data_IF_462282879391
#
_entry.id   IF_462282879391
#
_cell.length_a   1.000
_cell.length_b   1.000
_cell.length_c   1.000
_cell.angle_alpha   90.00
_cell.angle_beta   90.00
_cell.angle_gamma   90.00
#
_symmetry.space_group_name_H-M   'P 1'
#
loop_
_entity.id
_entity.type
_entity.pdbx_description
1 polymer ?
#
# COMPACT_ATOMS: atom_id res chain seq x y z
N UNK A 1 -8.65 36.34 53.91
CA UNK A 1 -9.79 35.60 53.98
C UNK A 1 -10.20 36.31 52.45
N UNK A 2 -9.76 35.11 51.45
CA UNK A 2 -10.79 35.79 49.81
C UNK A 2 -9.50 35.15 49.02
N UNK A 3 -9.55 33.95 48.97
CA UNK A 3 -9.47 32.70 48.18
C UNK A 3 -10.22 32.30 46.51
N UNK A 4 -10.32 32.85 45.73
CA UNK A 4 -10.74 32.56 44.65
C UNK A 4 -10.25 31.27 43.82
N UNK A 5 -10.65 30.25 43.67
CA UNK A 5 -9.97 29.51 42.96
C UNK A 5 -9.76 30.11 41.30
N UNK A 6 -9.07 29.46 40.68
CA UNK A 6 -8.50 29.57 39.36
C UNK A 6 -8.78 27.84 39.10
N UNK A 7 -10.08 27.64 38.24
CA UNK A 7 -10.92 26.39 37.69
C UNK A 7 -9.64 26.11 36.71
N UNK A 8 -8.71 24.86 36.76
CA UNK A 8 -7.62 24.76 36.09
C UNK A 8 -8.37 23.29 35.20
N UNK A 9 -9.11 23.41 34.24
CA UNK A 9 -9.97 22.67 33.78
C UNK A 9 -8.81 22.15 32.13
N UNK A 10 -8.17 20.57 33.09
CA UNK A 10 -7.81 20.24 32.19
C UNK A 10 -8.36 19.73 31.26
N UNK A 11 -8.11 20.11 29.97
CA UNK A 11 -8.51 20.10 28.50
C UNK A 11 -7.23 18.79 28.08
N UNK A 12 -7.84 17.88 27.96
CA UNK A 12 -7.03 16.84 27.70
C UNK A 12 -7.10 17.15 26.68
N UNK A 13 -5.78 17.32 26.19
CA UNK A 13 -5.28 17.69 24.41
C UNK A 13 -5.07 15.95 24.03
N UNK A 14 -5.99 15.53 23.46
CA UNK A 14 -6.01 14.70 22.71
C UNK A 14 -4.62 14.54 21.42
N UNK A 15 -3.94 14.07 21.19
CA UNK A 15 -2.85 14.20 20.83
C UNK A 15 -3.01 13.73 19.07
N UNK A 16 -3.20 14.83 18.06
CA UNK A 16 -3.95 14.95 17.06
C UNK A 16 -3.19 13.19 16.39
N UNK A 17 -4.27 12.33 16.27
CA UNK A 17 -3.79 11.50 15.37
C UNK A 17 -2.98 12.07 14.10
N UNK A 18 -1.67 10.84 13.74
CA UNK A 18 -1.30 11.40 12.66
C UNK A 18 -2.04 10.96 11.59
N UNK A 19 -1.90 12.19 10.52
CA UNK A 19 -2.42 11.56 9.07
C UNK A 19 -1.59 10.66 8.73
N UNK A 20 -2.08 9.44 7.86
CA UNK A 20 -1.72 8.02 7.85
C UNK A 20 -1.78 7.62 6.23
N UNK A 21 -0.85 6.99 5.56
CA UNK A 21 -0.87 6.66 4.17
C UNK A 21 -0.48 4.94 4.84
N UNK A 22 -1.37 4.45 4.52
CA UNK A 22 -1.61 2.53 3.78
C UNK A 22 -1.85 2.13 2.59
N UNK A 23 -0.57 1.18 2.54
CA UNK A 23 -0.25 0.91 1.33
C UNK A 23 -1.30 -1.16 1.40
N UNK A 24 -1.80 -1.57 0.57
CA UNK A 24 -2.60 -2.92 0.60
C UNK A 24 -1.54 -3.77 -1.12
N UNK A 25 -1.06 -4.73 -0.39
CA UNK A 25 -0.27 -5.81 -1.03
C UNK A 25 -1.15 -6.94 -0.88
N UNK A 26 -0.85 -7.70 -1.51
CA UNK A 26 -1.26 -9.07 -1.52
C UNK A 26 -1.61 -10.04 -3.06
N UNK A 27 -1.68 -10.95 -2.99
CA UNK A 27 -2.52 -12.14 -4.52
C UNK A 27 -3.84 -11.39 -5.26
N UNK A 28 -3.74 -11.53 -6.20
CA UNK A 28 -5.43 -11.13 -6.99
C UNK A 28 -6.14 -11.83 -6.45
N UNK A 29 -7.31 -10.92 -6.17
CA UNK A 29 -8.46 -11.63 -5.27
C UNK A 29 -8.97 -11.81 -4.19
N UNK A 30 -7.83 -11.38 -3.23
CA UNK A 30 -8.16 -11.50 -1.70
C UNK A 30 -8.84 -10.50 -1.34
N UNK A 31 -8.92 -9.34 -2.30
CA UNK A 31 -10.28 -8.23 -1.63
C UNK A 31 -9.64 -7.34 -1.26
N UNK A 32 -8.50 -6.84 -1.77
CA UNK A 32 -6.97 -5.84 -1.29
C UNK A 32 -8.50 -4.02 -1.66
N UNK A 33 -8.94 -4.07 -3.14
CA UNK A 33 -10.02 -3.07 -3.35
C UNK A 33 -10.79 -2.95 -2.32
N UNK A 34 -11.81 -3.68 -1.94
CA UNK A 34 -12.98 -3.91 -1.09
C UNK A 34 -12.85 -3.43 0.44
N UNK A 35 -11.30 -4.41 0.50
CA UNK A 35 -10.59 -3.84 1.90
C UNK A 35 -10.23 -2.31 2.07
N UNK A 36 -9.83 -1.69 1.13
CA UNK A 36 -9.83 -0.20 0.66
C UNK A 36 -10.44 0.65 0.72
N UNK A 37 -12.07 0.14 0.53
CA UNK A 37 -13.40 0.76 0.40
C UNK A 37 -13.53 1.25 1.85
N UNK A 38 -13.54 -0.32 2.52
CA UNK A 38 -14.03 -0.67 3.88
C UNK A 38 -13.40 0.66 4.89
N UNK A 39 -11.85 0.49 4.12
CA UNK A 39 -11.42 1.40 5.31
C UNK A 39 -11.56 2.82 5.48
N UNK A 40 -11.73 3.37 4.00
CA UNK A 40 -12.29 4.46 3.57
C UNK A 40 -13.86 5.06 4.10
N UNK A 41 -14.71 3.95 4.08
CA UNK A 41 -15.87 4.05 4.01
C UNK A 41 -16.84 4.82 3.02
N UNK A 42 -16.28 4.35 1.51
CA UNK A 42 -16.94 4.49 0.70
C UNK A 42 -16.37 4.15 -0.88
N UNK A 43 -17.21 3.62 -2.01
CA UNK A 43 -16.75 3.15 -2.74
C UNK A 43 -15.62 3.82 -3.85
N UNK A 44 -14.68 4.26 -3.06
CA UNK A 44 -13.37 4.54 -3.92
C UNK A 44 -13.11 4.03 -5.29
N UNK A 45 -12.60 2.69 -4.89
CA UNK A 45 -12.18 1.74 -5.54
C UNK A 45 -13.00 1.09 -6.05
N UNK A 46 -12.46 0.04 -7.72
CA UNK A 46 -13.62 -0.23 -8.51
C UNK A 46 -12.83 -2.15 -7.34
N UNK A 47 -14.06 -2.75 -7.36
CA UNK A 47 -14.05 -4.10 -6.29
C UNK A 47 -15.30 -4.99 -7.00
N UNK A 48 -14.50 -5.87 -7.52
CA UNK A 48 -15.40 -6.81 -8.75
C UNK A 48 -15.29 -8.32 -8.38
N UNK A 49 -16.00 -9.50 -8.58
CA UNK A 49 -15.91 -10.27 -8.16
C UNK A 49 -15.79 -10.96 -9.80
N UNK A 50 -14.61 -11.38 -10.23
CA UNK A 50 -13.89 -11.08 -11.33
C UNK A 50 -12.43 -12.57 -11.38
N UNK A 51 -12.72 -13.42 -12.38
CA UNK A 51 -11.56 -14.14 -13.15
C UNK A 51 -10.07 -13.68 -13.56
N UNK A 52 -10.43 -12.07 -13.99
CA UNK A 52 -9.15 -11.39 -13.91
C UNK A 52 -9.00 -10.49 -12.84
N UNK A 53 -7.84 -10.26 -13.06
CA UNK A 53 -7.34 -8.77 -12.10
C UNK A 53 -8.24 -7.58 -12.30
N UNK A 54 -8.81 -6.95 -11.70
CA UNK A 54 -9.88 -5.66 -11.96
C UNK A 54 -8.76 -4.36 -11.51
N UNK A 55 -8.03 -4.12 -10.79
CA UNK A 55 -6.24 -3.45 -10.29
C UNK A 55 -5.50 -3.81 -11.19
N UNK A 56 -5.54 -2.77 -12.06
CA UNK A 56 -4.44 -3.17 -13.32
C UNK A 56 -3.19 -2.31 -12.75
N UNK A 57 -2.95 -0.99 -12.33
CA UNK A 57 -1.56 -0.43 -11.78
C UNK A 57 -2.38 0.47 -10.28
N UNK A 58 -1.23 0.80 -9.60
CA UNK A 58 -1.82 1.89 -8.18
C UNK A 58 -2.40 2.88 -8.06
N UNK A 59 -3.31 2.72 -7.53
CA UNK A 59 -4.85 3.97 -7.08
C UNK A 59 -4.18 4.37 -5.69
N UNK A 60 -4.74 5.88 -5.28
CA UNK A 60 -4.89 6.44 -4.17
C UNK A 60 -5.72 7.17 -3.88
N UNK A 61 -6.33 6.95 -2.78
CA UNK A 61 -7.70 7.69 -2.19
C UNK A 61 -7.70 7.77 -0.85
N UNK A 62 -8.36 9.18 -0.46
CA UNK A 62 -8.34 9.64 0.97
C UNK A 62 -9.54 9.97 1.48
N UNK A 63 -9.59 9.86 2.57
CA UNK A 63 -11.16 10.08 3.30
C UNK A 63 -9.94 10.67 5.24
N UNK A 64 -11.61 11.95 5.14
CA UNK A 64 -11.22 12.80 6.66
C UNK A 64 -11.85 12.24 7.16
N UNK A 65 -11.84 11.37 8.42
CA UNK A 65 -12.21 11.13 9.77
C UNK A 65 -12.57 12.44 11.18
N UNK A 66 -13.57 12.65 10.91
CA UNK A 66 -14.03 13.41 12.83
C UNK A 66 -14.13 12.14 13.63
N UNK A 67 -13.55 12.36 14.99
CA UNK A 67 -13.58 11.93 16.16
C UNK A 67 -14.32 12.89 17.19
N UNK A 68 -15.21 12.10 17.96
CA UNK A 68 -15.76 13.42 18.53
C UNK A 68 -14.83 13.53 19.96
N UNK A 69 -14.38 14.43 20.28
CA UNK A 69 -13.12 14.80 20.79
C UNK A 69 -11.62 14.51 20.49
N UNK A 70 -11.50 14.29 19.29
CA UNK A 70 -9.83 14.54 18.61
C UNK A 70 -10.11 14.74 17.60
N UNK A 71 -8.69 15.28 16.90
CA UNK A 71 -8.60 16.39 15.87
C UNK A 71 -8.74 15.52 14.46
N UNK A 72 -9.50 15.88 13.53
CA UNK A 72 -9.59 15.15 12.19
C UNK A 72 -8.44 14.71 11.45
N UNK A 73 -8.44 12.99 11.40
CA UNK A 73 -7.35 12.38 10.88
C UNK A 73 -7.67 12.21 9.75
N UNK A 74 -6.58 11.95 8.77
CA UNK A 74 -6.75 11.91 7.25
C UNK A 74 -6.41 11.13 7.02
N UNK A 75 -6.97 9.52 6.11
CA UNK A 75 -6.69 8.38 6.17
C UNK A 75 -6.18 8.08 4.41
N UNK A 76 -5.28 8.04 4.47
CA UNK A 76 -4.84 7.78 2.55
C UNK A 76 -4.49 6.30 2.33
N UNK A 77 -4.89 5.88 1.50
CA UNK A 77 -4.71 4.14 0.74
C UNK A 77 -4.63 4.24 -0.23
N UNK A 78 -3.38 3.62 -0.54
CA UNK A 78 -3.01 2.98 -2.16
C UNK A 78 -3.59 1.76 -2.04
N UNK A 79 -4.24 1.41 -3.03
CA UNK A 79 -4.39 -0.14 -3.72
C UNK A 79 -3.62 -0.24 -5.00
N UNK A 80 -2.81 -1.45 -4.74
CA UNK A 80 -1.94 -1.75 -5.61
C UNK A 80 -2.29 -3.25 -6.62
N UNK A 81 -2.15 -3.31 -7.50
CA UNK A 81 -2.81 -4.47 -8.47
C UNK A 81 -1.74 -6.07 -7.72
N UNK A 82 -1.74 -7.21 -7.90
CA UNK A 82 -1.40 -8.35 -7.46
C UNK A 82 -0.50 -8.11 -7.66
N UNK A 83 0.93 -8.49 -6.99
CA UNK A 83 2.32 -8.01 -7.25
C UNK A 83 2.75 -9.65 -7.71
N UNK A 84 2.05 -11.08 -7.87
CA UNK A 84 2.66 -11.87 -8.89
C UNK A 84 1.05 -12.60 -9.68
N UNK A 85 0.64 -11.30 -10.01
CA UNK A 85 -0.36 -11.34 -11.23
C UNK A 85 0.40 -12.18 -13.01
N UNK A 86 -0.45 -13.45 -13.14
CA UNK A 86 0.14 -14.22 -14.12
C UNK A 86 0.17 -13.16 -15.77
N UNK A 87 -0.40 -11.79 -15.82
CA UNK A 87 0.00 -11.21 -16.40
C UNK A 87 1.51 -10.05 -16.68
N UNK A 88 1.90 -9.88 -15.01
CA UNK A 88 2.98 -9.03 -15.06
C UNK A 88 4.17 -9.48 -15.05
N UNK A 89 5.14 -8.88 -15.38
CA UNK A 89 6.42 -9.56 -15.69
C UNK A 89 7.05 -8.12 -14.48
N UNK A 90 8.67 -8.87 -14.12
CA UNK A 90 9.33 -7.88 -13.08
C UNK A 90 9.43 -6.72 -13.18
N UNK A 91 9.72 -6.19 -14.51
CA UNK A 91 9.65 -5.10 -14.40
C UNK A 91 8.14 -4.13 -14.18
N UNK A 92 7.50 -4.96 -14.71
CA UNK A 92 5.83 -4.10 -14.68
C UNK A 92 5.92 -4.27 -13.37
N UNK A 93 6.17 -5.00 -11.92
CA UNK A 93 6.06 -5.09 -10.44
C UNK A 93 7.11 -3.66 -9.83
N UNK A 94 8.39 -3.91 -10.43
CA UNK A 94 9.11 -2.71 -10.15
C UNK A 94 8.15 -1.44 -10.53
N UNK A 95 7.98 -1.12 -11.53
CA UNK A 95 6.79 -0.13 -11.79
C UNK A 95 6.15 0.47 -10.81
N UNK A 96 4.69 -0.79 -10.58
CA UNK A 96 3.91 -0.34 -9.76
C UNK A 96 4.45 -0.08 -8.38
N UNK A 97 5.91 -0.90 -8.24
CA UNK A 97 5.67 -0.77 -6.33
C UNK A 97 6.66 1.02 -6.81
N UNK A 98 7.10 1.64 -8.19
CA UNK A 98 7.80 2.86 -7.92
C UNK A 98 6.79 4.06 -8.04
N UNK A 99 5.74 3.84 -8.91
CA UNK A 99 4.27 4.05 -8.60
C UNK A 99 3.84 4.39 -7.52
N UNK A 100 3.54 3.20 -6.47
CA UNK A 100 3.30 3.13 -5.13
C UNK A 100 4.15 4.38 -4.46
N UNK A 101 5.46 4.07 -4.08
CA UNK A 101 6.45 5.37 -3.89
C UNK A 101 6.11 6.53 -4.30
N UNK A 102 5.73 7.01 -5.67
CA UNK A 102 5.55 8.36 -5.82
C UNK A 102 4.23 8.76 -5.22
N UNK A 103 3.34 8.17 -5.09
CA UNK A 103 2.35 8.31 -4.52
C UNK A 103 2.42 9.13 -2.68
N UNK A 104 3.23 7.51 -2.59
CA UNK A 104 3.23 7.77 -0.61
C UNK A 104 4.45 9.11 -0.37
N UNK A 105 4.40 10.18 -0.50
CA UNK A 105 5.44 11.23 -0.68
C UNK A 105 6.05 11.92 0.52
N UNK A 106 5.25 11.63 1.77
CA UNK A 106 5.06 11.55 3.35
C UNK A 106 5.49 10.10 4.12
N UNK A 107 5.85 9.31 3.37
CA UNK A 107 6.39 7.87 3.39
C UNK A 107 5.03 6.74 4.11
N UNK A 108 5.40 5.24 3.92
CA UNK A 108 4.39 3.97 4.32
C UNK A 108 4.42 4.37 5.64
N UNK A 109 2.97 4.52 6.56
CA UNK A 109 3.16 4.47 7.92
C UNK A 109 2.79 2.80 8.40
N UNK A 110 2.14 2.56 7.03
CA UNK A 110 1.75 0.63 7.61
C UNK A 110 1.15 0.07 6.33
N UNK A 111 2.13 -1.07 6.00
CA UNK A 111 1.75 -1.84 4.63
C UNK A 111 0.51 -2.83 5.31
N UNK A 112 -0.53 -3.03 4.90
CA UNK A 112 -1.32 -3.89 4.76
C UNK A 112 -1.26 -4.97 3.81
N UNK A 113 -0.57 -6.49 4.41
CA UNK A 113 -0.75 -7.88 3.67
C UNK A 113 -2.21 -8.40 3.68
N UNK A 114 -2.66 -8.50 2.21
CA UNK A 114 -3.95 -8.82 2.14
C UNK A 114 -4.14 -10.23 1.92
N UNK A 115 -4.72 -11.16 3.04
CA UNK A 115 -4.97 -12.61 2.65
C UNK A 115 -6.28 -12.87 3.01
N UNK A 116 -7.34 -13.83 2.12
CA UNK A 116 -8.71 -14.46 2.16
C UNK A 116 -8.35 -15.53 3.39
N UNK A 117 -9.38 -15.46 4.65
CA UNK A 117 -9.68 -16.05 5.77
C UNK A 117 -10.62 -17.49 5.21
N UNK A 118 -11.06 -17.37 3.93
CA UNK A 118 -11.60 -17.99 3.29
C UNK A 118 -10.74 -19.38 3.04
N UNK A 119 -9.41 -19.32 2.28
CA UNK A 119 -8.57 -19.58 1.33
C UNK A 119 -7.37 -20.31 2.15
N UNK A 120 -6.58 -20.94 1.77
CA UNK A 120 -5.13 -21.60 2.11
C UNK A 120 -4.48 -20.47 2.06
N UNK A 121 -3.18 -20.59 2.78
CA UNK A 121 -2.20 -19.78 2.26
C UNK A 121 -1.72 -20.47 1.31
N UNK A 122 -0.75 -20.04 0.15
CA UNK A 122 -0.49 -20.89 -0.63
C UNK A 122 1.45 -19.94 -1.29
N UNK A 123 1.96 -20.78 -2.31
CA UNK A 123 3.20 -20.26 -2.20
C UNK A 123 3.53 -18.82 -2.66
N UNK A 124 2.50 -18.36 -3.83
CA UNK A 124 2.15 -16.74 -4.12
C UNK A 124 2.16 -15.87 -2.54
N UNK A 125 1.43 -16.21 -2.00
CA UNK A 125 1.31 -15.38 -0.75
C UNK A 125 3.21 -15.23 -0.02
N UNK A 126 3.61 -16.60 0.02
CA UNK A 126 4.57 -16.41 0.16
C UNK A 126 5.93 -15.48 -0.67
N UNK A 127 5.94 -15.96 -2.11
CA UNK A 127 6.52 -15.05 -2.87
C UNK A 127 6.49 -13.37 -3.02
N UNK A 128 4.81 -13.21 -2.31
CA UNK A 128 4.80 -11.35 -2.66
C UNK A 128 5.30 -11.16 -1.26
N UNK A 129 5.12 -11.54 0.16
CA UNK A 129 6.16 -11.06 1.11
C UNK A 129 7.77 -11.12 0.80
N UNK A 130 7.85 -12.00 0.16
CA UNK A 130 9.65 -11.93 -0.03
C UNK A 130 9.75 -11.28 -1.28
N UNK A 131 9.18 -10.84 -2.12
CA UNK A 131 9.44 -9.59 -3.08
C UNK A 131 9.34 -8.88 -2.58
N UNK A 132 8.45 -7.87 -1.35
CA UNK A 132 8.16 -7.10 -0.30
C UNK A 132 9.66 -6.63 0.13
N UNK A 133 10.27 -7.86 1.07
CA UNK A 133 11.62 -7.97 1.59
C UNK A 133 12.71 -7.74 0.60
N UNK A 134 12.56 -8.17 -0.46
CA UNK A 134 13.66 -7.84 -1.21
C UNK A 134 13.68 -6.20 -1.81
N UNK A 135 12.66 -5.52 -2.02
CA UNK A 135 12.34 -4.46 -2.91
C UNK A 135 12.24 -3.34 -1.35
N UNK A 136 11.85 -3.18 0.07
CA UNK A 136 11.79 -3.00 1.32
C UNK A 136 12.74 -2.98 1.92
N UNK A 137 13.56 -4.11 2.42
CA UNK A 137 14.78 -4.89 3.11
C UNK A 137 13.94 -5.07 3.93
N UNK A 138 14.39 -6.21 4.84
CA UNK A 138 13.39 -7.27 5.74
C UNK A 138 13.08 -6.49 7.22
N UNK A 139 13.28 -5.05 7.08
CA UNK A 139 12.59 -4.64 7.85
C UNK A 139 11.06 -3.83 7.72
N UNK A 140 10.84 -4.31 6.68
CA UNK A 140 9.24 -3.80 6.39
C UNK A 140 8.23 -4.38 6.86
N UNK A 141 8.43 -5.96 7.16
CA UNK A 141 7.87 -6.74 7.91
C UNK A 141 7.59 -6.29 9.20
N UNK A 142 8.14 -5.31 10.14
CA UNK A 142 8.09 -4.55 11.59
C UNK A 142 6.96 -3.42 11.10
N UNK A 143 6.77 -3.00 9.41
CA UNK A 143 5.65 -2.00 9.34
C UNK A 143 4.50 -2.71 8.82
N UNK A 144 4.49 -3.89 8.80
CA UNK A 144 3.08 -4.57 8.58
C UNK A 144 1.88 -5.20 9.19
N UNK A 145 0.50 -5.29 8.75
CA UNK A 145 -0.02 -5.31 9.79
C UNK A 145 -0.97 -6.10 8.50
N UNK A 146 -1.30 -7.92 8.82
CA UNK A 146 -1.63 -8.42 8.13
C UNK A 146 -3.04 -8.94 8.02
N UNK A 147 -3.77 -8.06 7.22
CA UNK A 147 -5.62 -8.07 6.78
C UNK A 147 -5.79 -9.90 6.20
N UNK A 148 -6.98 -10.18 7.09
CA UNK A 148 -7.39 -11.26 6.57
C UNK A 148 -9.18 -11.27 6.04
N UNK A 149 -9.53 -11.11 4.85
CA UNK A 149 -10.76 -10.65 4.44
C UNK A 149 -11.81 -11.98 4.24
N UNK A 150 -13.12 -11.81 4.20
CA UNK A 150 -14.13 -13.05 4.09
C UNK A 150 -14.45 -13.08 5.83
N UNK A 151 -14.22 -12.08 6.40
CA UNK A 151 -14.41 -12.89 7.72
C UNK A 151 -15.66 -13.20 8.30
N UNK A 152 -16.58 -12.65 7.37
CA UNK A 152 -18.19 -12.65 6.90
C UNK A 152 -18.28 -14.60 7.00
N UNK A 153 -17.54 -14.88 6.42
CA UNK A 153 -17.34 -16.39 5.82
C UNK A 153 -17.04 -17.03 7.12
N UNK A 154 -15.95 -16.62 8.17
CA UNK A 154 -15.58 -17.76 8.92
C UNK A 154 -15.79 -17.46 10.72
N UNK A 155 -15.76 -18.03 11.04
CA UNK A 155 -15.99 -18.10 13.24
C UNK A 155 -14.39 -17.65 12.99
N UNK A 156 -14.42 -16.27 13.63
CA UNK A 156 -12.94 -16.07 14.10
C UNK A 156 -12.06 -16.74 14.82
N UNK A 157 -13.12 -17.54 15.93
CA UNK A 157 -12.03 -18.27 16.92
C UNK A 157 -11.63 -19.51 16.38
N UNK A 158 -12.00 -19.79 15.14
CA UNK A 158 -11.68 -21.06 14.48
C UNK A 158 -10.70 -20.86 13.69
N UNK A 159 -11.13 -19.25 12.92
CA UNK A 159 -9.68 -18.87 11.91
C UNK A 159 -8.60 -19.12 12.67
N UNK A 160 -8.69 -18.10 14.12
CA UNK A 160 -7.24 -17.77 15.02
C UNK A 160 -6.67 -19.26 15.26
N UNK A 161 -7.48 -20.57 15.33
CA UNK A 161 -6.99 -21.62 15.70
C UNK A 161 -6.04 -22.21 14.40
N UNK A 162 -6.28 -21.74 13.42
CA UNK A 162 -6.00 -22.23 12.12
C UNK A 162 -4.42 -21.38 11.41
N UNK A 163 -4.90 -19.98 12.00
CA UNK A 163 -2.96 -19.35 12.37
C UNK A 163 -2.39 -19.85 13.47
N UNK A 164 -2.27 -20.14 14.61
CA UNK A 164 -1.54 -20.60 15.23
C UNK A 164 -1.18 -22.05 15.21
N UNK A 165 -2.53 -22.66 15.44
CA UNK A 165 -1.62 -24.50 15.18
C UNK A 165 -1.83 -25.20 14.12
N UNK A 166 -2.36 -24.91 13.10
CA UNK A 166 -2.85 -25.61 11.80
C UNK A 166 -1.74 -24.63 10.86
N UNK A 167 -1.04 -23.43 11.00
CA UNK A 167 -0.79 -22.90 9.87
C UNK A 167 0.20 -22.88 9.35
N UNK A 168 0.74 -22.57 8.02
CA UNK A 168 2.15 -23.09 7.48
C UNK A 168 3.01 -22.09 8.09
N UNK A 169 4.33 -22.83 8.54
CA UNK A 169 5.49 -21.92 9.15
C UNK A 169 5.68 -21.00 9.33
N UNK A 170 5.98 -20.81 7.91
CA UNK A 170 6.24 -19.51 6.91
C UNK A 170 5.51 -18.21 7.40
N UNK A 171 3.88 -18.83 7.40
CA UNK A 171 3.06 -17.74 8.15
C UNK A 171 3.23 -17.46 9.59
N UNK A 172 3.02 -18.18 10.20
CA UNK A 172 3.49 -18.40 12.02
C UNK A 172 4.51 -17.54 12.23
N UNK A 173 5.91 -17.70 11.32
CA UNK A 173 7.08 -16.56 11.29
C UNK A 173 6.59 -15.13 11.06
N UNK A 174 6.25 -15.25 9.67
CA UNK A 174 5.57 -13.87 9.50
C UNK A 174 4.47 -13.20 10.51
N UNK A 175 4.21 -13.85 11.06
CA UNK A 175 2.70 -13.05 12.13
C UNK A 175 3.28 -12.87 13.35
N UNK A 176 4.63 -13.61 13.70
CA UNK A 176 5.13 -13.27 15.23
C UNK A 176 6.33 -11.78 14.29
N UNK A 177 6.82 -11.95 13.21
CA UNK A 177 8.03 -10.95 12.58
C UNK A 177 7.01 -9.64 12.59
N UNK A 178 5.63 -9.88 12.30
CA UNK A 178 4.36 -8.22 12.28
C UNK A 178 4.01 -8.30 13.75
N UNK A 179 4.76 -8.82 14.62
CA UNK A 179 4.43 -8.63 15.92
C UNK A 179 2.76 -8.42 16.70
N UNK A 180 2.26 -9.57 16.21
CA UNK A 180 0.83 -10.60 16.10
C UNK A 180 0.59 -9.21 15.98
N UNK A 181 0.16 -8.34 14.82
CA UNK A 181 -0.95 -7.63 14.26
C UNK A 181 -1.67 -8.09 12.83
N UNK A 182 -2.74 -9.02 13.87
CA UNK A 182 -3.49 -9.39 12.14
C UNK A 182 -5.22 -8.90 12.87
N UNK A 183 -5.59 -8.42 11.41
CA UNK A 183 -6.63 -8.08 11.76
C UNK A 183 -8.08 -8.87 10.70
N UNK A 184 -8.95 -9.03 11.49
CA UNK A 184 -10.06 -9.84 10.49
C UNK A 184 -11.35 -8.72 9.83
N UNK A 185 -11.30 -8.53 8.78
CA UNK A 185 -12.36 -7.98 8.01
C UNK A 185 -13.79 -8.29 7.36
N UNK A 186 -14.78 -8.08 7.40
CA UNK A 186 -16.07 -8.56 6.69
C UNK A 186 -16.58 -7.04 5.88
N UNK A 187 -15.97 -7.30 4.62
CA UNK A 187 -16.18 -6.28 3.78
C UNK A 187 -17.16 -6.44 3.01
N UNK A 188 -18.34 -7.28 3.45
CA UNK A 188 -19.38 -7.40 2.89
C UNK A 188 -21.16 -6.67 3.96
N UNK A 189 -20.02 -6.25 5.47
CA UNK A 189 -20.77 -5.90 6.30
C UNK A 189 -21.85 -4.85 6.12
N UNK A 190 -22.67 -4.31 5.78
CA UNK A 190 -23.85 -3.05 5.64
C UNK A 190 -24.00 -2.22 7.51
N UNK A 191 -23.23 -3.45 8.55
CA UNK A 191 -23.86 -2.85 9.62
C UNK A 191 -22.72 -1.86 10.24
N UNK A 192 -23.26 -0.71 10.51
CA UNK A 192 -22.36 0.54 10.65
C UNK A 192 -21.78 0.25 11.56
N UNK A 193 -22.04 0.05 12.90
CA UNK A 193 -21.10 -0.07 13.69
C UNK A 193 -20.14 -1.01 13.77
N UNK A 194 -20.44 -1.89 12.78
CA UNK A 194 -19.18 -3.45 12.78
C UNK A 194 -17.82 -2.86 11.87
N UNK A 195 -18.40 -1.61 10.91
CA UNK A 195 -17.61 -1.25 9.83
C UNK A 195 -16.65 -0.13 10.87
N UNK A 196 -17.53 0.32 11.63
CA UNK A 196 -16.47 1.80 12.27
C UNK A 196 -15.83 0.85 13.16
N UNK A 197 -16.20 -0.35 13.99
CA UNK A 197 -15.50 -1.52 14.87
C UNK A 197 -14.10 -1.83 14.01
N UNK A 198 -14.21 -2.52 12.82
CA UNK A 198 -13.13 -3.09 12.11
C UNK A 198 -12.10 -1.91 11.82
N UNK A 199 -12.61 -1.24 11.14
CA UNK A 199 -12.17 0.11 11.04
C UNK A 199 -10.65 0.99 12.00
N UNK A 200 -11.63 1.29 13.25
CA UNK A 200 -10.83 1.65 14.54
C UNK A 200 -9.63 0.20 14.93
N UNK A 201 -10.35 -1.28 15.01
CA UNK A 201 -8.77 -1.83 15.27
C UNK A 201 -8.41 -1.89 14.35
N UNK A 202 -8.35 -1.71 13.20
CA UNK A 202 -7.18 -1.30 11.95
C UNK A 202 -6.46 -0.31 12.45
N UNK A 203 -6.75 0.85 12.57
CA UNK A 203 -5.96 2.02 12.91
C UNK A 203 -5.46 1.83 14.35
N UNK A 204 -6.01 1.10 15.15
CA UNK A 204 -5.08 1.13 16.95
C UNK A 204 -3.80 0.54 16.20
N UNK A 205 -4.18 -0.78 15.69
CA UNK A 205 -2.70 -1.58 14.77
C UNK A 205 -1.91 -0.62 14.08
N UNK A 206 -2.39 0.13 13.17
CA UNK A 206 -1.40 1.49 12.80
C UNK A 206 -1.09 2.22 13.59
N UNK A 207 -1.63 2.66 14.84
CA UNK A 207 -0.64 3.62 15.75
C UNK A 207 0.29 2.80 16.82
N UNK A 208 0.22 1.62 16.68
CA UNK A 208 0.64 0.81 17.32
C UNK A 208 2.29 0.54 16.10
N UNK A 209 1.73 0.35 15.27
CA UNK A 209 2.90 0.68 13.75
C UNK A 209 4.22 1.88 13.92
N UNK A 210 3.08 2.87 13.98
CA UNK A 210 3.73 4.45 14.23
C UNK A 210 4.08 4.67 15.55
N UNK A 211 3.81 4.28 16.83
CA UNK A 211 4.82 4.26 18.17
C UNK A 211 6.10 3.80 18.22
N UNK A 212 5.56 2.44 17.77
CA UNK A 212 6.89 1.22 17.97
C UNK A 212 7.71 1.86 16.77
N UNK A 213 8.08 2.66 15.77
CA UNK A 213 8.73 3.24 14.89
C UNK A 213 9.15 4.97 15.54
N UNK A 214 8.75 5.45 16.66
CA UNK A 214 9.29 6.54 16.58
C UNK A 214 8.39 7.56 16.12
N UNK A 215 6.98 7.46 15.78
CA UNK A 215 6.31 8.32 14.84
C UNK A 215 6.55 8.38 13.11
N UNK A 216 8.03 7.58 12.71
CA UNK A 216 8.63 8.07 11.83
C UNK A 216 7.46 7.06 10.92
N UNK A 217 7.21 7.17 9.56
CA UNK A 217 6.50 6.28 8.43
C UNK A 217 7.87 5.72 8.00
N UNK A 218 7.46 4.78 7.15
CA UNK A 218 8.71 3.65 6.73
C UNK A 218 9.52 4.69 5.29
N UNK A 219 10.69 5.13 5.16
CA UNK A 219 11.30 5.43 4.38
C UNK A 219 12.44 4.65 4.78
N UNK A 220 12.57 3.91 3.03
CA UNK A 220 13.80 3.84 3.22
C UNK A 220 15.12 3.79 2.27
N UNK A 221 16.03 3.61 2.58
CA UNK A 221 17.32 4.13 1.21
C UNK A 221 16.86 3.64 -0.30
N UNK A 222 16.60 2.32 -0.32
CA UNK A 222 16.03 2.01 -1.49
C UNK A 222 14.71 2.85 -2.22
N UNK A 223 13.97 3.62 -1.12
CA UNK A 223 13.07 4.50 -1.88
C UNK A 223 13.81 5.72 -2.79
N UNK A 224 14.97 5.78 -2.36
CA UNK A 224 15.85 7.05 -3.33
C UNK A 224 16.86 6.13 -3.96
N UNK A 225 17.33 5.30 -4.03
CA UNK A 225 17.47 4.73 -5.27
C UNK A 225 16.72 4.06 -6.11
N UNK A 226 15.57 3.46 -5.88
CA UNK A 226 14.50 3.43 -7.14
C UNK A 226 13.93 5.19 -7.57
N UNK A 227 13.69 5.99 -7.12
CA UNK A 227 13.43 7.37 -7.37
C UNK A 227 14.98 7.90 -8.39
N UNK A 228 16.60 6.95 -7.91
CA UNK A 228 17.42 7.85 -8.65
C UNK A 228 17.44 6.97 -9.93
N UNK A 229 17.45 5.57 -9.67
CA UNK A 229 16.68 4.56 -11.15
C UNK A 229 15.84 5.07 -12.14
N UNK A 230 14.74 5.78 -11.43
CA UNK A 230 13.78 6.01 -12.83
C UNK A 230 14.20 7.09 -12.71
N UNK A 231 14.64 7.84 -12.39
CA UNK A 231 14.81 9.38 -13.10
C UNK A 231 16.14 9.22 -13.86
N UNK A 232 16.94 8.03 -13.68
CA UNK A 232 18.01 7.78 -14.50
C UNK A 232 17.55 7.29 -15.88
N UNK A 233 16.13 6.23 -16.14
CA UNK A 233 15.71 5.54 -17.04
C UNK A 233 15.06 6.50 -18.18
N UNK A 234 14.21 7.04 -17.12
CA UNK A 234 13.52 8.59 -17.95
C UNK A 234 14.80 9.43 -18.68
N UNK A 235 15.82 9.85 -17.92
CA UNK A 235 16.32 10.33 -18.96
C UNK A 235 17.10 9.49 -20.01
N UNK A 236 17.51 8.36 -19.73
CA UNK A 236 17.95 7.75 -20.99
C UNK A 236 17.38 7.37 -22.33
N UNK A 237 15.71 7.59 -21.91
CA UNK A 237 14.34 7.27 -22.78
C UNK A 237 14.46 8.61 -23.22
N UNK A 238 14.49 9.61 -22.49
CA UNK A 238 14.24 11.16 -23.20
C UNK A 238 15.62 11.40 -24.16
N UNK A 239 17.06 10.97 -23.87
CA UNK A 239 18.12 11.21 -24.67
C UNK A 239 18.65 10.20 -26.27
N UNK A 240 17.47 9.14 -26.23
CA UNK A 240 17.58 7.69 -26.87
C UNK A 240 16.35 8.90 -28.18
N UNK A 241 15.48 8.75 -27.54
CA UNK A 241 14.51 9.98 -28.39
C UNK A 241 15.15 11.31 -29.02
N UNK A 242 16.05 11.75 -28.25
CA UNK A 242 17.02 13.06 -28.81
C UNK A 242 17.56 12.79 -30.09
N UNK A 243 18.45 10.93 -29.99
CA UNK A 243 20.07 10.72 -30.44
C UNK A 243 18.63 10.80 -32.42
N UNK A 244 17.43 9.84 -31.96
CA UNK A 244 16.91 9.48 -33.30
C UNK A 244 16.01 10.37 -34.23
N UNK A 245 15.96 11.63 -33.75
CA UNK A 245 15.69 12.83 -33.97
C UNK A 245 16.88 13.33 -35.08
N UNK A 246 17.79 13.92 -34.09
CA UNK A 246 19.07 13.86 -35.02
C UNK A 246 19.39 12.89 -35.88
N UNK A 247 19.21 11.99 -36.04
CA UNK A 247 19.94 11.27 -36.69
C UNK A 247 18.90 11.39 -38.29
N UNK A 248 17.54 11.48 -37.70
CA UNK A 248 16.59 11.27 -38.66
C UNK A 248 16.82 13.11 -39.45
N UNK A 249 17.04 13.65 -38.68
CA UNK A 249 17.67 15.22 -39.16
C UNK A 249 18.83 15.19 -40.07
N UNK A 250 19.87 14.65 -39.68
CA UNK A 250 20.92 14.71 -40.13
C UNK A 250 21.42 13.93 -41.46
N UNK A 251 20.39 12.81 -41.97
CA UNK A 251 20.10 11.99 -42.82
C UNK A 251 19.39 12.97 -44.25
N UNK A 252 18.24 13.81 -43.56
CA UNK A 252 17.65 14.33 -44.35
C UNK A 252 18.44 15.46 -45.04
N UNK A 253 19.35 16.32 -44.16
CA UNK A 253 20.35 17.19 -44.58
C UNK A 253 21.16 16.14 -45.87
N UNK A 254 21.77 15.54 -45.16
CA UNK A 254 22.62 14.58 -46.29
C UNK A 254 22.13 14.35 -47.89
N UNK A 255 20.52 13.70 -47.65
CA UNK A 255 19.91 13.67 -49.32
C UNK A 255 19.39 15.23 -49.82
N UNK A 256 19.15 16.23 -48.75
CA UNK A 256 19.42 17.65 -49.88
C UNK A 256 20.82 17.88 -49.95
N UNK A 257 21.88 17.51 -49.38
CA UNK A 257 23.54 18.06 -50.22
C UNK A 257 23.50 16.65 -51.35
N UNK A 258 23.03 16.07 -51.32
CA UNK A 258 23.33 15.42 -52.28
C UNK A 258 23.01 15.48 -53.69
N UNK A 259 21.57 15.34 -53.39
CA UNK A 259 20.34 16.21 -54.18
C UNK A 259 20.70 17.81 -55.37
N UNK A 260 21.57 18.63 -54.00
CA UNK A 260 21.95 19.39 -54.96
C UNK A 260 23.36 19.52 -55.62
N UNK A 261 24.22 18.40 -55.38
CA UNK A 261 25.53 18.22 -56.10
C UNK A 261 24.82 17.48 -57.53
N UNK A 262 23.80 16.72 -57.53
CA UNK A 262 23.55 16.20 -59.20
C UNK A 262 22.81 17.38 -59.69
N UNK A 263 22.49 18.27 -58.89
CA UNK A 263 21.88 19.18 -60.19
C UNK A 263 22.67 20.36 -60.97
N UNK A 264 24.02 20.43 -60.66
CA UNK A 264 24.81 21.11 -60.74
C UNK A 264 25.72 20.30 -62.30
#
# INVERSE_FOLDING_TARGET
MGGGGEDDGWVLHCPRPADVTLVLVGKVGTGKSATANSILGCDAFKSEYSYASVTETCQMWSTTFRDDGCADRTISVIDTPGLYDMNMSEEDVRKEIAKCMDMSKDGIHAMLMVFSAATRFTREDEDTINSIKVFFGEKIVEHMILVFTHGDDVEESAWRNMLTNKGARYLQDVVKACGDRIVLFDNRTVDAQHQQDQRKKLLDAVDSVISSHGGLPFSNQMFNQIKVEEKLNSTIDNLQKQLLKEEETRQKAEEVAMAMLRSE
#
